data_IF_073598146976
#
_entry.id   IF_073598146976
#
_cell.length_a   1.000
_cell.length_b   1.000
_cell.length_c   1.000
_cell.angle_alpha   90.00
_cell.angle_beta   90.00
_cell.angle_gamma   90.00
#
_symmetry.space_group_name_H-M   'P 1'
#
loop_
_entity.id
_entity.type
_entity.pdbx_description
1 polymer ?
#
# COMPACT_ATOMS: atom_id res chain seq x y z
N UNK A 1 25.41 10.57 -11.49
CA UNK A 1 25.02 11.23 -11.09
C UNK A 1 23.92 11.85 -10.11
N UNK A 2 24.30 13.43 -9.84
CA UNK A 2 23.97 14.05 -8.14
C UNK A 2 22.51 12.91 -8.14
N UNK A 3 22.59 12.69 -6.47
CA UNK A 3 21.60 12.76 -6.07
C UNK A 3 20.72 13.41 -5.70
N UNK A 4 19.86 13.38 -6.07
CA UNK A 4 18.49 14.63 -5.92
C UNK A 4 17.86 14.35 -4.23
N UNK A 5 18.29 15.50 -3.34
CA UNK A 5 17.28 15.17 -2.25
C UNK A 5 15.96 15.49 -2.55
N UNK A 6 14.98 14.99 -2.54
CA UNK A 6 13.79 14.78 -3.45
C UNK A 6 12.80 14.02 -2.89
N UNK A 7 12.03 14.22 -1.59
CA UNK A 7 10.28 13.55 -1.24
C UNK A 7 10.39 11.73 -2.10
N UNK A 8 10.18 11.56 -0.47
CA UNK A 8 10.27 10.11 -0.33
C UNK A 8 8.41 9.51 -1.09
N UNK A 9 8.24 8.85 -2.05
CA UNK A 9 6.96 8.34 -2.21
C UNK A 9 7.03 6.65 -2.40
N UNK A 10 5.78 6.41 -2.30
CA UNK A 10 6.34 4.49 -2.66
C UNK A 10 4.71 4.08 -3.21
N UNK A 11 4.92 2.95 -3.68
CA UNK A 11 3.28 2.39 -3.77
C UNK A 11 3.60 1.08 -4.57
N UNK A 12 3.91 -0.59 -4.22
CA UNK A 12 3.15 -1.57 -4.78
C UNK A 12 2.64 -2.09 -3.86
N UNK A 13 1.36 -2.97 -3.74
CA UNK A 13 0.52 -3.48 -3.45
C UNK A 13 0.68 -5.26 -2.89
N UNK A 14 0.44 -5.83 -1.96
CA UNK A 14 0.28 -6.81 -1.51
C UNK A 14 -0.69 -7.23 -0.62
N UNK A 15 -1.58 -8.57 -1.05
CA UNK A 15 -3.10 -8.85 0.00
C UNK A 15 -3.21 -10.20 0.20
N UNK A 16 -2.92 -10.08 1.61
CA UNK A 16 -2.92 -11.22 2.93
C UNK A 16 -4.44 -11.61 2.95
N UNK A 17 -4.40 -13.07 2.93
CA UNK A 17 -5.85 -13.70 3.08
C UNK A 17 -5.89 -14.39 4.50
N UNK A 18 -5.00 -14.85 5.56
CA UNK A 18 -4.88 -15.74 6.02
C UNK A 18 -5.50 -15.16 7.65
N UNK A 19 -6.12 -13.95 7.57
CA UNK A 19 -6.23 -13.54 9.29
C UNK A 19 -7.82 -12.70 8.71
N UNK A 20 -8.95 -13.14 9.57
CA UNK A 20 -10.18 -13.20 8.90
C UNK A 20 -10.76 -11.48 9.36
N UNK A 21 -10.09 -10.64 9.01
CA UNK A 21 -10.37 -9.49 9.40
C UNK A 21 -10.04 -8.30 8.29
N UNK A 22 -10.10 -6.84 8.07
CA UNK A 22 -9.37 -6.04 7.15
C UNK A 22 -8.95 -5.20 8.08
N UNK A 23 -7.35 -5.41 7.56
CA UNK A 23 -6.20 -4.14 8.15
C UNK A 23 -5.41 -3.61 7.09
N UNK A 24 -5.52 -2.32 6.90
CA UNK A 24 -3.93 -1.53 6.00
C UNK A 24 -3.37 -1.22 6.47
N UNK A 25 -2.11 -1.88 6.70
CA UNK A 25 -0.81 -1.47 6.74
C UNK A 25 0.16 -0.36 5.93
N UNK A 26 1.13 0.30 6.67
CA UNK A 26 2.10 1.47 5.81
C UNK A 26 2.56 0.42 5.11
N UNK A 27 3.36 1.36 4.27
CA UNK A 27 4.44 0.91 3.43
C UNK A 27 5.63 0.60 4.72
N UNK A 28 5.84 -1.00 3.90
CA UNK A 28 6.95 -1.50 4.42
C UNK A 28 8.56 -1.67 3.44
N UNK A 29 9.50 -1.03 3.70
CA UNK A 29 10.91 -0.92 3.00
C UNK A 29 11.64 -2.46 3.60
N UNK A 30 11.98 -3.34 2.65
CA UNK A 30 12.68 -4.96 3.21
C UNK A 30 14.03 -4.16 3.62
N UNK A 31 14.18 -3.51 3.76
CA UNK A 31 15.97 -3.03 4.27
C UNK A 31 15.82 -2.69 5.87
N UNK A 32 14.40 -1.14 5.29
CA UNK A 32 14.38 -0.42 7.00
C UNK A 32 13.13 -1.44 7.35
N UNK A 33 13.56 -1.92 8.21
CA UNK A 33 13.03 -2.90 10.06
C UNK A 33 11.99 -2.01 10.20
N UNK A 34 10.46 -1.71 9.80
CA UNK A 34 9.18 -1.09 10.70
C UNK A 34 9.50 0.38 10.52
N UNK A 35 9.97 1.12 9.61
CA UNK A 35 9.91 2.52 9.45
C UNK A 35 8.87 2.99 8.39
N UNK A 36 8.03 3.81 8.14
CA UNK A 36 6.98 4.48 7.56
C UNK A 36 7.75 5.11 6.37
N UNK A 37 8.14 5.25 5.42
CA UNK A 37 8.87 5.32 3.84
C UNK A 37 7.62 6.62 3.53
N UNK A 38 6.69 7.19 4.06
CA UNK A 38 5.59 7.53 3.73
C UNK A 38 4.47 8.33 3.99
N UNK A 39 4.44 9.55 4.43
CA UNK A 39 3.43 10.00 5.35
C UNK A 39 2.06 10.27 4.82
N UNK A 40 1.60 9.73 3.39
CA UNK A 40 0.46 9.71 2.83
C UNK A 40 -0.23 9.28 3.50
N UNK A 41 -1.55 9.29 3.45
CA UNK A 41 -2.69 8.40 4.21
C UNK A 41 -3.63 7.51 3.22
N UNK A 42 -4.19 8.47 1.88
CA UNK A 42 -5.00 8.38 1.12
C UNK A 42 -4.49 8.76 -0.37
N UNK A 43 -3.44 9.86 -0.78
CA UNK A 43 -3.32 9.90 -1.32
C UNK A 43 -1.60 9.98 -2.28
N UNK A 44 -1.58 8.54 -2.95
CA UNK A 44 0.15 8.45 -3.03
C UNK A 44 0.57 8.79 -4.77
N UNK A 45 1.29 9.58 -4.66
CA UNK A 45 2.18 9.61 -6.02
C UNK A 45 3.28 9.88 -6.23
N UNK A 46 3.97 9.86 -7.89
CA UNK A 46 5.35 9.92 -7.65
C UNK A 46 5.83 8.66 -7.65
N UNK A 47 7.35 8.51 -7.26
CA UNK A 47 8.62 7.44 -7.53
C UNK A 47 8.27 6.27 -6.43
N UNK A 48 8.57 4.70 -6.68
CA UNK A 48 7.78 3.54 -5.65
C UNK A 48 9.01 3.61 -4.30
N UNK A 49 9.29 4.15 -3.33
CA UNK A 49 10.19 3.76 -2.19
C UNK A 49 9.41 2.48 -1.28
N UNK A 50 8.83 1.88 -1.95
CA UNK A 50 8.08 0.92 -0.68
C UNK A 50 6.67 0.21 -1.36
N UNK A 51 6.50 -0.81 -0.23
CA UNK A 51 5.09 -1.81 -0.80
C UNK A 51 3.94 -1.15 0.23
N UNK A 52 2.71 -1.14 0.20
CA UNK A 52 1.33 -0.96 0.89
C UNK A 52 1.11 -2.49 1.12
N UNK A 53 0.70 -2.61 2.14
CA UNK A 53 0.54 -4.16 2.49
C UNK A 53 -1.25 -3.89 3.28
N UNK A 54 -2.04 -4.40 2.49
CA UNK A 54 -3.29 -4.84 2.85
C UNK A 54 -3.69 -6.36 3.36
N UNK A 55 -4.33 -6.60 4.26
CA UNK A 55 -4.71 -7.80 5.10
C UNK A 55 -6.69 -8.04 4.48
N UNK A 56 -6.85 -8.65 3.91
CA UNK A 56 -8.59 -9.04 3.09
C UNK A 56 -8.98 -10.21 3.83
N UNK A 57 -9.21 -10.75 4.86
CA UNK A 57 -9.83 -12.09 5.24
C UNK A 57 -11.15 -12.12 5.46
N UNK A 58 -11.41 -10.82 5.56
CA UNK A 58 -13.02 -10.94 6.75
C UNK A 58 -14.52 -11.53 5.27
N UNK A 59 -13.81 -12.19 5.04
CA UNK A 59 -14.90 -12.89 2.89
C UNK A 59 -16.08 -13.51 3.55
N UNK A 60 -16.01 -13.94 4.99
CA UNK A 60 -17.64 -14.74 5.43
C UNK A 60 -16.94 -15.89 6.55
N UNK A 61 -15.56 -16.40 7.11
CA UNK A 61 -15.68 -17.10 7.92
C UNK A 61 -15.43 -16.32 9.26
N UNK A 62 -15.29 -16.72 10.27
CA UNK A 62 -16.09 -15.94 11.80
C UNK A 62 -14.70 -15.52 11.88
N UNK A 63 -14.52 -13.94 12.51
CA UNK A 63 -13.83 -13.08 12.61
C UNK A 63 -12.76 -13.14 13.13
N UNK A 64 -11.53 -12.68 12.70
CA UNK A 64 -10.50 -12.79 13.97
C UNK A 64 -10.08 -11.39 14.70
N UNK A 65 -10.40 -12.12 15.97
CA UNK A 65 -9.76 -10.98 17.51
C UNK A 65 -8.42 -9.88 16.57
N UNK A 66 -8.56 -8.70 16.75
CA UNK A 66 -6.93 -7.68 16.89
C UNK A 66 -6.66 -8.12 18.28
N UNK A 67 -4.82 -8.19 18.15
CA UNK A 67 -4.28 -8.20 19.04
C UNK A 67 -4.44 -5.94 19.70
N UNK A 68 -4.66 -5.96 21.08
CA UNK A 68 -4.89 -4.47 21.94
C UNK A 68 -4.03 -3.64 21.22
N UNK A 69 -2.52 -4.35 20.85
CA UNK A 69 -1.38 -3.26 20.67
C UNK A 69 -1.74 -2.69 19.04
N UNK A 70 -2.15 -1.30 19.07
CA UNK A 70 -1.82 -0.65 17.69
C UNK A 70 -0.61 -0.30 17.37
N UNK A 71 0.19 -0.75 16.36
CA UNK A 71 1.05 -0.63 16.01
C UNK A 71 1.16 0.91 14.92
N UNK A 72 2.29 1.77 15.39
CA UNK A 72 2.70 2.71 14.02
C UNK A 72 2.23 2.83 12.53
N UNK A 73 2.74 1.41 12.13
CA UNK A 73 2.27 1.42 10.79
C UNK A 73 1.04 0.59 10.86
N UNK A 74 0.03 0.95 11.76
CA UNK A 74 -1.38 0.40 11.45
C UNK A 74 -2.40 1.19 10.68
N UNK A 75 -2.64 1.83 9.57
CA UNK A 75 -3.41 2.89 9.59
C UNK A 75 -5.19 2.48 9.53
N UNK A 76 -5.45 1.65 8.81
CA UNK A 76 -6.80 1.21 9.43
C UNK A 76 -7.12 -0.07 9.22
N UNK A 77 -8.32 -0.77 10.67
CA UNK A 77 -8.51 -1.83 10.75
C UNK A 77 -9.89 -1.68 11.05
N UNK A 78 -10.76 -3.13 10.57
CA UNK A 78 -11.97 -2.88 10.91
C UNK A 78 -12.41 -4.92 10.72
N UNK A 79 -13.17 -4.59 12.12
CA UNK A 79 -13.56 -5.91 12.48
C UNK A 79 -14.82 -6.65 12.15
N UNK A 80 -15.35 -6.81 10.74
CA UNK A 80 -16.38 -6.73 10.26
C UNK A 80 -16.13 -7.43 8.74
N UNK A 81 -17.05 -7.92 8.05
CA UNK A 81 -16.93 -8.68 6.84
C UNK A 81 -17.18 -7.79 5.79
N UNK A 82 -15.88 -7.78 4.57
CA UNK A 82 -16.29 -6.94 3.65
C UNK A 82 -14.87 -7.28 2.73
N UNK A 83 -14.62 -6.63 1.43
CA UNK A 83 -14.20 -6.93 0.16
C UNK A 83 -13.58 -5.40 -0.42
N UNK A 84 -12.60 -6.02 -1.23
CA UNK A 84 -11.56 -4.64 -2.01
C UNK A 84 -11.95 -4.93 -3.02
N UNK A 85 -11.90 -3.75 -3.78
CA UNK A 85 -12.18 -3.45 -4.93
C UNK A 85 -11.67 -2.67 -5.60
N UNK A 86 -10.20 -2.90 -6.48
CA UNK A 86 -9.46 -2.09 -7.65
C UNK A 86 -10.12 -1.55 -8.62
N UNK A 87 -9.93 -0.66 -8.84
CA UNK A 87 -10.54 0.15 -10.15
C UNK A 87 -9.32 0.96 -10.43
N UNK A 88 -8.61 0.77 -11.59
CA UNK A 88 -7.76 1.33 -12.66
C UNK A 88 -8.45 1.84 -13.54
N UNK A 89 -8.37 3.21 -13.18
CA UNK A 89 -9.10 4.48 -14.19
C UNK A 89 -8.33 4.97 -15.44
N UNK A 90 -6.85 4.60 -15.59
CA UNK A 90 -5.95 4.12 -17.04
C UNK A 90 -4.71 3.88 -16.27
N UNK A 91 -3.27 4.00 -17.02
CA UNK A 91 -2.36 3.79 -17.09
C UNK A 91 -1.52 4.07 -16.14
N UNK A 92 -1.75 5.69 -15.51
CA UNK A 92 -1.65 6.48 -14.42
C UNK A 92 -2.19 6.30 -13.10
N UNK A 93 -3.64 6.16 -12.97
CA UNK A 93 -4.41 6.10 -11.56
C UNK A 93 -5.18 5.02 -11.67
N UNK A 94 -4.74 4.22 -10.15
CA UNK A 94 -5.24 3.63 -9.68
C UNK A 94 -6.39 3.74 -7.93
N UNK A 95 -7.23 3.40 -8.14
CA UNK A 95 -8.22 3.49 -6.81
C UNK A 95 -8.77 2.28 -6.19
N UNK A 96 -7.80 2.40 -4.80
CA UNK A 96 -8.28 0.61 -3.99
C UNK A 96 -9.55 1.51 -2.92
N UNK A 97 -10.65 0.53 -2.59
CA UNK A 97 -11.79 0.52 -1.87
C UNK A 97 -12.04 -0.42 -1.10
N UNK A 98 -12.26 -0.15 0.44
CA UNK A 98 -12.60 -1.29 1.28
C UNK A 98 -14.13 -1.07 1.33
N UNK A 99 -14.71 -2.25 0.82
CA UNK A 99 -16.44 -1.91 0.84
C UNK A 99 -16.73 -3.41 2.71
N UNK A 100 -17.45 -2.79 3.14
CA UNK A 100 -18.04 -4.01 4.38
C UNK A 100 -18.93 -4.36 3.68
N UNK A 101 -19.40 -5.75 3.58
CA UNK A 101 -20.47 -6.74 2.81
C UNK A 101 -21.75 -6.52 3.12
N UNK A 102 -21.93 -6.11 4.82
CA UNK A 102 -23.42 -5.95 5.03
C UNK A 102 -24.07 -4.88 4.52
N UNK A 103 -23.27 -3.58 4.12
CA UNK A 103 -24.16 -2.90 3.55
C UNK A 103 -23.73 -1.96 1.83
N UNK A 104 -22.52 -2.91 1.44
CA UNK A 104 -21.62 -2.46 0.13
C UNK A 104 -21.18 -0.98 0.22
N UNK A 105 -20.92 -0.29 1.03
CA UNK A 105 -20.72 1.14 1.16
C UNK A 105 -19.19 1.18 1.59
N UNK A 106 -18.07 2.03 0.92
CA UNK A 106 -17.17 2.37 1.22
C UNK A 106 -16.43 2.53 2.53
N UNK A 107 -15.78 1.81 3.13
CA UNK A 107 -15.10 2.68 4.86
C UNK A 107 -13.55 2.91 4.74
N UNK A 108 -12.88 2.22 3.63
CA UNK A 108 -11.41 2.51 3.82
C UNK A 108 -11.38 2.99 2.00
N UNK A 109 -10.57 3.72 1.60
CA UNK A 109 -9.99 4.62 0.62
C UNK A 109 -8.78 4.92 0.26
N UNK A 110 -8.07 4.32 -1.10
CA UNK A 110 -7.03 5.26 -1.01
C UNK A 110 -6.65 5.39 -2.62
N UNK A 111 -5.86 5.98 -3.23
CA UNK A 111 -5.36 6.30 -4.88
C UNK A 111 -4.26 6.18 -5.06
N UNK A 112 -3.84 6.00 -6.28
CA UNK A 112 -2.29 6.03 -6.65
C UNK A 112 -2.03 6.65 -7.77
N UNK A 113 -1.43 8.04 -8.05
CA UNK A 113 -1.53 8.49 -9.29
C UNK A 113 -0.10 8.67 -9.90
N UNK A 114 0.96 7.98 -10.83
CA UNK A 114 2.19 7.67 -11.07
C UNK A 114 2.39 7.77 -12.55
N UNK A 115 3.06 7.80 -12.93
CA UNK A 115 3.14 7.59 -14.29
C UNK A 115 4.43 6.45 -14.19
N UNK A 116 4.61 5.82 -16.06
CA UNK A 116 5.60 4.68 -16.07
C UNK A 116 7.01 5.09 -15.61
N UNK A 117 7.23 6.38 -15.53
CA UNK A 117 8.78 6.89 -15.76
C UNK A 117 9.12 6.82 -13.86
N UNK A 118 8.08 7.07 -12.83
CA UNK A 118 7.92 6.46 -11.84
C UNK A 118 8.25 5.46 -11.33
N UNK A 119 7.48 3.79 -12.07
CA UNK A 119 7.68 3.30 -11.67
C UNK A 119 9.11 2.69 -11.94
N UNK A 120 10.02 3.04 -13.26
CA UNK A 120 11.75 2.69 -13.56
C UNK A 120 12.34 3.34 -12.47
N UNK A 121 11.95 4.53 -12.05
CA UNK A 121 12.19 5.20 -11.08
C UNK A 121 13.69 4.56 -9.97
N UNK A 122 14.75 4.63 -9.83
CA UNK A 122 15.74 4.11 -8.95
C UNK A 122 15.21 3.96 -7.81
N UNK A 123 14.94 3.95 -6.23
CA UNK A 123 14.46 3.62 -5.02
C UNK A 123 15.46 2.78 -4.50
N UNK A 124 15.58 2.75 -3.24
CA UNK A 124 16.67 2.07 -2.44
C UNK A 124 16.02 0.29 -2.49
N UNK A 125 17.22 -0.47 -2.53
CA UNK A 125 16.97 -1.64 -3.38
C UNK A 125 16.25 -2.20 -4.39
N UNK A 126 15.87 -1.02 -5.24
CA UNK A 126 15.03 -1.46 -6.49
C UNK A 126 15.21 -0.33 -7.73
N UNK A 127 16.87 -0.31 -7.71
CA UNK A 127 17.44 0.12 -9.10
C UNK A 127 17.88 -0.91 -9.81
N UNK A 128 17.73 -1.29 -11.16
CA UNK A 128 18.41 -1.66 -12.07
C UNK A 128 20.10 -1.39 -12.37
N UNK A 129 20.96 -2.71 -12.71
CA UNK A 129 22.32 -2.25 -12.50
C UNK A 129 22.67 -1.57 -13.89
N UNK A 130 23.28 -0.58 -13.82
CA UNK A 130 23.60 0.12 -14.64
C UNK A 130 25.59 -0.46 -15.36
N UNK A 131 25.49 0.00 -16.65
CA UNK A 131 26.84 -0.15 -17.04
C UNK A 131 27.58 1.39 -17.79
N UNK A 132 28.94 1.19 -17.47
CA UNK A 132 29.64 2.21 -17.83
C UNK A 132 29.84 2.26 -19.20
N UNK A 133 29.18 1.53 -20.32
CA UNK A 133 30.08 1.87 -21.29
C UNK A 133 28.73 2.40 -22.16
N UNK A 134 29.47 3.40 -23.44
CA UNK A 134 28.78 4.56 -23.81
C UNK A 134 28.59 4.16 -25.06
#
# INVERSE_FOLDING_TARGET
MPYLPGTNKCAMYGVLSTVHTYRRMYIANPSMHNQCVNSEKSHYSGTVNGTIHVVVGGGGRPLSKFSQVQTSWSLYRDYDYGFVKLTAFNHSSLLFEYKKSSDGNVYDSFTISRDYRDVLACVHDGCAATTLAS
#
